data_IF_786091601888
#
_entry.id   IF_786091601888
#
_cell.length_a   1.000
_cell.length_b   1.000
_cell.length_c   1.000
_cell.angle_alpha   90.00
_cell.angle_beta   90.00
_cell.angle_gamma   90.00
#
_symmetry.space_group_name_H-M   'P 1'
#
loop_
_entity.id
_entity.type
_entity.pdbx_description
1 polymer ?
#
# COMPACT_ATOMS: atom_id res chain seq x y z
N UNK A 1 24.76 -12.50 -7.92
CA UNK A 1 23.46 -11.29 -8.37
C UNK A 1 24.38 -10.31 -9.41
N UNK A 2 24.24 -10.27 -10.45
CA UNK A 2 24.53 -8.95 -11.23
C UNK A 2 23.88 -7.66 -10.73
N UNK A 3 24.74 -6.76 -10.95
CA UNK A 3 24.93 -5.30 -10.80
C UNK A 3 23.40 -5.20 -11.03
N UNK A 4 22.84 -5.06 -12.01
CA UNK A 4 21.95 -4.63 -12.91
C UNK A 4 20.24 -5.50 -11.82
N UNK A 5 20.51 -6.68 -11.22
CA UNK A 5 19.70 -7.20 -10.49
C UNK A 5 19.50 -6.58 -8.97
N UNK A 6 21.00 -6.01 -8.41
CA UNK A 6 21.01 -5.49 -6.96
C UNK A 6 20.88 -3.88 -7.07
N UNK A 7 20.99 -3.32 -8.32
CA UNK A 7 20.59 -1.93 -8.70
C UNK A 7 19.32 -1.75 -9.00
N UNK A 8 18.62 -2.26 -9.58
CA UNK A 8 17.20 -2.55 -9.87
C UNK A 8 16.24 -2.77 -8.77
N UNK A 9 16.86 -3.69 -8.05
CA UNK A 9 16.15 -4.14 -6.37
C UNK A 9 16.11 -2.85 -5.80
N UNK A 10 17.24 -2.03 -5.52
CA UNK A 10 17.10 -1.07 -4.63
C UNK A 10 16.48 0.50 -4.81
N UNK A 11 16.66 -0.35 -6.45
CA UNK A 11 15.69 1.23 -7.24
C UNK A 11 14.29 0.86 -7.32
N UNK A 12 13.52 -0.58 -6.94
CA UNK A 12 12.30 -0.83 -6.79
C UNK A 12 11.69 -0.50 -5.06
N UNK A 13 12.98 -0.75 -4.56
CA UNK A 13 12.77 -0.65 -2.83
C UNK A 13 12.21 0.46 -2.38
N UNK A 14 13.25 1.76 -3.10
CA UNK A 14 13.72 2.92 -2.70
C UNK A 14 12.19 3.28 -2.89
N UNK A 15 12.12 3.38 -4.33
CA UNK A 15 10.60 3.80 -5.05
C UNK A 15 9.59 3.60 -3.82
N UNK A 16 9.48 1.67 -3.40
CA UNK A 16 8.31 1.53 -2.48
C UNK A 16 7.98 2.08 -1.00
N UNK A 17 9.76 2.42 -0.78
CA UNK A 17 9.68 2.89 0.53
C UNK A 17 8.90 4.26 0.44
N UNK A 18 9.51 5.50 -0.65
CA UNK A 18 9.28 6.62 -0.79
C UNK A 18 7.55 6.87 -0.87
N UNK A 19 7.34 5.78 -1.92
CA UNK A 19 5.49 6.01 -1.68
C UNK A 19 5.03 5.72 -0.79
N UNK A 20 5.28 5.02 0.54
CA UNK A 20 4.97 5.09 1.94
C UNK A 20 5.01 6.09 2.43
N UNK A 21 6.46 6.91 2.52
CA UNK A 21 6.57 8.09 3.15
C UNK A 21 5.52 9.21 2.56
N UNK A 22 5.23 8.90 1.37
CA UNK A 22 4.17 9.87 0.77
C UNK A 22 2.87 9.54 1.52
N UNK A 23 2.56 8.38 1.14
CA UNK A 23 0.95 8.53 1.75
C UNK A 23 0.83 8.71 3.40
N UNK A 24 1.80 8.33 4.19
CA UNK A 24 2.07 8.72 5.28
C UNK A 24 2.15 10.28 5.80
N UNK A 25 3.13 11.24 4.91
CA UNK A 25 3.26 12.65 5.03
C UNK A 25 2.08 13.35 5.19
N UNK A 26 1.33 12.83 4.12
CA UNK A 26 -0.04 13.18 3.94
C UNK A 26 -1.40 13.23 5.34
N UNK A 27 -1.46 11.83 5.74
CA UNK A 27 -1.88 11.77 7.25
C UNK A 27 -1.55 12.75 8.46
N UNK A 28 -0.42 12.46 8.20
CA UNK A 28 0.24 13.40 9.40
C UNK A 28 0.37 14.94 9.13
N UNK A 29 -0.09 15.65 7.97
CA UNK A 29 -0.18 16.98 7.89
C UNK A 29 -1.10 17.40 7.55
N UNK A 30 -2.57 16.35 7.26
CA UNK A 30 -3.63 16.89 6.86
C UNK A 30 -4.33 17.53 7.51
N UNK A 31 -4.58 17.29 9.13
CA UNK A 31 -5.18 18.57 10.06
C UNK A 31 -4.89 19.97 9.73
N UNK A 32 -3.50 20.03 10.06
CA UNK A 32 -3.08 21.41 9.77
C UNK A 32 -3.20 22.23 8.50
N UNK A 33 -2.76 21.68 7.30
CA UNK A 33 -2.97 21.56 6.20
C UNK A 33 -4.48 22.46 5.98
N UNK A 34 -5.48 21.45 6.33
CA UNK A 34 -7.26 22.08 6.15
C UNK A 34 -7.78 22.97 6.82
N UNK A 35 -6.39 23.20 8.22
CA UNK A 35 -7.01 24.02 9.10
C UNK A 35 -6.41 25.58 8.08
N UNK A 36 -5.30 25.12 7.72
CA UNK A 36 -5.27 27.11 6.62
C UNK A 36 -6.00 26.79 5.44
N UNK A 37 -6.04 25.47 4.72
CA UNK A 37 -6.91 25.84 3.26
C UNK A 37 -8.09 25.87 3.30
N UNK A 38 -9.29 25.61 4.32
CA UNK A 38 -10.17 25.56 4.52
C UNK A 38 -10.71 27.29 4.46
N UNK A 39 -10.34 27.83 4.89
CA UNK A 39 -11.00 29.47 5.00
C UNK A 39 -10.67 30.04 3.95
N UNK A 40 -9.23 29.89 3.20
CA UNK A 40 -8.68 30.54 2.11
C UNK A 40 -10.17 29.80 0.93
N UNK A 41 -10.59 28.74 0.96
CA UNK A 41 -11.42 28.29 0.18
C UNK A 41 -12.89 28.75 0.55
N UNK A 42 -13.17 29.41 1.56
CA UNK A 42 -14.66 30.23 1.51
C UNK A 42 -15.11 28.89 2.60
N UNK A 43 -14.41 28.34 3.12
CA UNK A 43 -15.58 27.31 4.18
C UNK A 43 -14.75 26.89 5.67
N UNK A 44 -15.56 27.66 6.74
CA UNK A 44 -15.07 27.41 7.92
C UNK A 44 -14.10 26.55 8.41
N UNK A 45 -12.77 26.27 8.89
CA UNK A 45 -12.50 25.60 9.45
C UNK A 45 -12.51 24.69 10.99
N UNK A 46 -13.94 24.22 10.62
CA UNK A 46 -14.47 23.49 11.89
C UNK A 46 -13.96 22.26 12.00
N UNK A 47 -14.23 21.47 12.87
CA UNK A 47 -13.44 19.79 13.60
C UNK A 47 -14.64 19.17 12.39
N UNK A 48 -15.69 19.44 12.22
CA UNK A 48 -17.16 18.85 11.64
C UNK A 48 -16.40 18.74 9.75
N UNK A 49 -16.21 20.21 9.12
CA UNK A 49 -15.27 20.41 7.99
C UNK A 49 -13.70 20.08 7.86
N UNK A 50 -13.28 19.95 9.08
CA UNK A 50 -11.80 19.19 9.01
C UNK A 50 -11.84 17.71 8.59
N UNK A 51 -12.82 17.11 9.33
CA UNK A 51 -12.80 15.80 9.28
C UNK A 51 -13.35 15.61 7.91
N UNK A 52 -14.72 15.75 7.70
CA UNK A 52 -15.38 15.93 6.06
C UNK A 52 -13.93 15.78 5.14
N UNK A 53 -13.48 16.80 4.89
CA UNK A 53 -12.46 17.52 3.80
C UNK A 53 -11.34 16.61 3.82
N UNK A 54 -11.01 15.89 4.94
CA UNK A 54 -9.92 14.71 5.02
C UNK A 54 -10.39 14.04 4.82
N UNK A 55 -11.38 13.41 4.98
CA UNK A 55 -11.87 11.87 4.15
C UNK A 55 -12.38 12.30 2.88
N UNK A 56 -12.77 13.36 2.56
CA UNK A 56 -12.87 13.80 0.52
C UNK A 56 -11.43 13.05 0.70
N UNK A 57 -10.31 14.06 0.74
CA UNK A 57 -9.13 14.07 0.15
C UNK A 57 -8.64 13.03 0.29
N UNK A 58 -8.55 12.18 0.95
CA UNK A 58 -8.43 10.54 1.37
C UNK A 58 -9.05 9.88 0.43
N UNK A 59 -10.04 10.13 0.29
CA UNK A 59 -11.12 9.51 -0.82
C UNK A 59 -10.73 9.53 -2.09
N UNK A 60 -10.35 10.87 -2.62
CA UNK A 60 -9.91 11.32 -3.78
C UNK A 60 -8.58 10.45 -4.07
N UNK A 61 -7.42 10.83 -2.96
CA UNK A 61 -6.26 10.29 -3.27
C UNK A 61 -6.05 8.96 -3.62
N UNK A 62 -7.14 7.95 -3.25
CA UNK A 62 -7.43 6.45 -3.04
C UNK A 62 -7.73 6.19 -4.60
N UNK A 63 -8.57 7.04 -4.92
CA UNK A 63 -9.37 7.04 -6.14
C UNK A 63 -8.05 7.21 -7.35
N UNK A 64 -7.33 8.29 -7.19
CA UNK A 64 -6.17 8.38 -7.95
C UNK A 64 -5.26 7.16 -7.18
N UNK A 65 -5.20 6.58 -6.74
CA UNK A 65 -4.19 5.41 -6.74
C UNK A 65 -5.22 4.43 -7.08
N UNK A 66 -5.88 3.96 -7.35
CA UNK A 66 -7.05 2.80 -8.29
C UNK A 66 -6.84 3.29 -9.38
N UNK A 67 -6.45 4.51 -10.33
CA UNK A 67 -6.24 4.56 -11.40
C UNK A 67 -4.97 4.23 -11.56
N UNK A 68 -4.28 3.37 -10.84
CA UNK A 68 -2.95 2.62 -11.30
C UNK A 68 -2.76 1.79 -11.92
N UNK A 69 -4.15 0.62 -12.34
CA UNK A 69 -4.28 -0.07 -13.44
C UNK A 69 -3.99 0.29 -14.66
N UNK A 70 -3.50 1.85 -15.06
CA UNK A 70 -3.11 2.19 -16.22
C UNK A 70 -1.80 1.73 -16.64
N UNK A 71 -0.88 1.82 -15.15
CA UNK A 71 0.61 1.48 -15.62
C UNK A 71 1.04 -0.25 -15.85
N UNK A 72 0.28 -0.39 -15.56
CA UNK A 72 0.08 -1.76 -16.26
C UNK A 72 0.77 -2.60 -17.70
N UNK A 73 -0.70 -2.08 -18.44
CA UNK A 73 -0.49 -1.80 -19.61
C UNK A 73 0.80 -0.92 -19.95
N UNK A 74 1.32 -0.07 -20.09
CA UNK A 74 1.83 1.21 -20.36
C UNK A 74 3.37 0.24 -19.78
N UNK A 75 3.86 -0.45 -18.66
CA UNK A 75 5.22 -1.07 -18.53
C UNK A 75 5.42 -2.26 -19.12
N UNK A 76 4.31 -2.96 -19.64
CA UNK A 76 4.18 -4.39 -20.73
C UNK A 76 5.01 -3.91 -22.05
N UNK A 77 3.87 -2.85 -22.40
CA UNK A 77 4.45 -2.29 -23.67
C UNK A 77 5.60 -1.40 -23.71
N UNK A 78 5.99 -0.26 -22.81
CA UNK A 78 7.58 0.55 -23.22
C UNK A 78 8.48 0.34 -22.32
N UNK A 79 8.51 -0.49 -21.07
CA UNK A 79 9.42 -1.22 -20.13
C UNK A 79 9.02 -0.78 -18.58
N UNK A 80 9.84 -1.53 -17.86
CA UNK A 80 9.35 -1.62 -16.18
C UNK A 80 9.89 -0.41 -16.03
N UNK A 81 11.16 0.06 -16.41
CA UNK A 81 12.49 1.15 -15.77
C UNK A 81 11.37 2.24 -16.01
N UNK A 82 11.39 2.63 -17.86
CA UNK A 82 10.77 3.54 -18.34
C UNK A 82 9.57 4.39 -17.42
N UNK A 83 8.88 2.93 -17.27
CA UNK A 83 7.07 3.54 -16.64
C UNK A 83 7.67 3.20 -14.89
N UNK A 84 8.62 2.91 -14.52
CA UNK A 84 8.97 3.46 -12.97
C UNK A 84 9.43 4.79 -13.31
N UNK A 85 10.07 5.09 -13.80
CA UNK A 85 10.43 6.56 -13.94
C UNK A 85 9.43 7.62 -13.94
N UNK A 86 8.31 7.05 -14.78
CA UNK A 86 7.18 8.18 -15.24
C UNK A 86 5.94 8.08 -14.10
N UNK A 87 6.17 7.23 -13.09
CA UNK A 87 5.63 7.27 -11.96
C UNK A 87 6.06 8.13 -10.98
N UNK A 88 7.44 8.01 -10.81
CA UNK A 88 7.81 8.59 -9.82
C UNK A 88 8.29 9.85 -9.99
N UNK A 89 8.06 10.21 -11.08
CA UNK A 89 8.41 11.82 -11.81
C UNK A 89 6.41 12.42 -11.43
N UNK A 90 5.78 11.48 -11.31
CA UNK A 90 4.24 11.80 -11.44
C UNK A 90 4.12 11.81 -10.02
N UNK A 91 4.03 11.14 -9.16
CA UNK A 91 3.64 11.78 -7.91
C UNK A 91 4.60 12.64 -6.93
N UNK A 92 5.97 12.90 -7.08
CA UNK A 92 6.85 13.68 -6.62
C UNK A 92 6.49 15.09 -7.09
N UNK A 93 6.54 15.11 -8.47
CA UNK A 93 5.88 16.27 -9.17
C UNK A 93 4.43 16.79 -8.24
N UNK A 94 3.79 16.07 -7.98
CA UNK A 94 2.42 16.71 -7.49
C UNK A 94 2.04 16.85 -6.19
N UNK A 95 3.18 15.73 -5.26
CA UNK A 95 3.00 15.75 -3.52
C UNK A 95 3.64 17.24 -3.44
N UNK A 96 4.84 17.53 -4.43
CA UNK A 96 5.79 18.95 -4.10
C UNK A 96 4.71 20.15 -4.77
N UNK A 97 3.71 19.95 -5.50
CA UNK A 97 2.70 21.06 -5.63
C UNK A 97 1.89 21.12 -4.68
N UNK A 98 1.27 20.17 -3.84
CA UNK A 98 1.06 20.26 -2.58
C UNK A 98 1.55 21.55 -1.57
N UNK A 99 2.80 21.55 -1.47
CA UNK A 99 3.15 22.64 -0.78
C UNK A 99 2.74 23.63 -1.22
N UNK A 100 2.74 24.42 -2.48
CA UNK A 100 2.05 25.64 -2.62
C UNK A 100 0.80 25.77 -3.06
N UNK A 101 -0.02 24.39 -2.53
CA UNK A 101 -1.54 24.73 -3.01
C UNK A 101 -1.88 25.95 -2.24
N UNK A 102 -3.14 26.56 -2.64
CA UNK A 102 -3.81 27.95 -2.05
C UNK A 102 -5.40 27.48 -1.66
N UNK A 103 -5.47 26.25 -2.51
CA UNK A 103 -7.09 26.34 -1.84
C UNK A 103 -6.87 24.45 -1.75
N UNK A 104 -8.20 23.96 -0.75
CA UNK A 104 -8.92 22.35 -0.57
C UNK A 104 -9.03 22.03 -2.09
N UNK A 105 -9.49 22.73 -3.23
CA UNK A 105 -9.59 22.03 -4.12
C UNK A 105 -8.21 21.62 -5.12
N UNK A 106 -6.95 22.59 -5.33
CA UNK A 106 -5.67 22.18 -5.77
C UNK A 106 -5.79 21.37 -5.00
N UNK A 107 -5.25 21.19 -3.65
CA UNK A 107 -4.49 20.23 -2.71
C UNK A 107 -5.07 18.71 -3.48
N UNK A 108 -6.86 18.75 -3.46
CA UNK A 108 -7.50 17.48 -3.83
C UNK A 108 -7.15 17.21 -5.12
N UNK A 109 -6.62 17.94 -6.11
CA UNK A 109 -6.33 17.72 -7.71
C UNK A 109 -5.07 17.49 -7.61
N UNK A 110 -4.30 17.76 -6.42
CA UNK A 110 -2.69 17.33 -6.76
C UNK A 110 -2.70 15.76 -5.62
N UNK A 111 -3.66 15.70 -4.60
CA UNK A 111 -3.99 14.14 -4.19
C UNK A 111 -3.93 13.41 -5.38
N UNK A 112 -4.95 13.57 -5.98
CA UNK A 112 -5.43 12.26 -7.02
C UNK A 112 -4.49 12.32 -7.67
N UNK A 113 -3.47 13.18 -8.46
CA UNK A 113 -2.49 12.68 -9.42
C UNK A 113 -1.45 12.02 -8.99
N UNK A 114 -1.05 12.45 -7.32
CA UNK A 114 -0.07 11.92 -6.72
C UNK A 114 -0.36 10.73 -6.60
N UNK A 115 -1.65 10.28 -5.79
CA UNK A 115 -2.00 9.09 -6.04
C UNK A 115 -2.14 8.48 -7.40
N UNK A 116 -2.13 8.68 -9.08
CA UNK A 116 -2.20 8.16 -9.62
C UNK A 116 -0.97 7.68 -10.09
N UNK A 117 0.01 8.42 -9.53
CA UNK A 117 1.74 8.28 -10.17
C UNK A 117 1.87 7.50 -8.82
N UNK A 118 1.41 7.29 -7.57
CA UNK A 118 2.25 6.16 -6.79
C UNK A 118 1.52 4.61 -6.81
N UNK A 119 0.30 4.35 -7.80
CA UNK A 119 0.07 3.25 -8.13
C UNK A 119 0.81 2.39 -8.76
N UNK A 120 2.04 3.20 -9.25
CA UNK A 120 2.77 2.15 -10.27
C UNK A 120 4.05 1.48 -9.93
N UNK A 121 4.57 2.32 -8.90
CA UNK A 121 5.63 1.75 -8.15
C UNK A 121 5.82 -0.07 -7.53
N UNK A 122 4.86 -0.53 -6.88
CA UNK A 122 4.61 -1.31 -6.16
C UNK A 122 4.34 -2.93 -7.22
N UNK A 123 3.23 -2.52 -8.35
CA UNK A 123 3.11 -3.33 -9.54
C UNK A 123 4.32 -3.46 -10.40
N UNK A 124 5.28 -2.61 -10.51
CA UNK A 124 6.21 -2.45 -11.76
C UNK A 124 7.65 -2.90 -11.31
N UNK A 125 7.94 -2.50 -9.39
CA UNK A 125 8.70 -2.95 -9.13
C UNK A 125 8.84 -4.20 -8.27
N UNK A 126 7.74 -5.04 -8.37
CA UNK A 126 7.45 -6.29 -8.25
C UNK A 126 7.72 -7.17 -9.35
N UNK A 127 6.83 -6.79 -10.31
CA UNK A 127 7.43 -7.25 -11.49
C UNK A 127 8.32 -7.15 -11.74
N UNK A 128 9.81 -6.30 -11.78
CA UNK A 128 10.85 -6.09 -12.36
C UNK A 128 11.50 -7.12 -11.21
N UNK A 129 11.34 -7.03 -10.09
CA UNK A 129 12.00 -8.33 -9.36
C UNK A 129 11.82 -9.53 -9.56
N UNK A 130 10.38 -9.82 -9.95
CA UNK A 130 9.67 -11.35 -10.54
C UNK A 130 10.93 -12.05 -11.70
N UNK A 131 10.91 -10.52 -12.53
CA UNK A 131 11.77 -10.85 -13.82
C UNK A 131 13.04 -10.94 -13.92
N UNK A 132 13.97 -10.12 -13.26
CA UNK A 132 15.38 -10.17 -13.24
C UNK A 132 16.12 -10.98 -12.29
N UNK A 133 14.88 -11.07 -11.20
CA UNK A 133 15.95 -11.77 -10.21
C UNK A 133 16.29 -13.63 -10.49
N UNK A 134 17.38 -13.82 -9.87
CA UNK A 134 17.39 -15.58 -10.06
C UNK A 134 16.10 -16.17 -9.33
N UNK A 135 15.48 -17.22 -10.02
CA UNK A 135 14.78 -18.29 -9.80
C UNK A 135 14.40 -18.14 -8.18
N UNK A 136 15.92 -18.83 -7.86
CA UNK A 136 16.49 -19.76 -6.57
C UNK A 136 15.99 -18.48 -5.34
N UNK A 137 16.23 -16.96 -5.82
CA UNK A 137 16.29 -15.78 -4.54
C UNK A 137 15.45 -14.97 -5.14
N UNK A 138 14.30 -15.13 -6.07
CA UNK A 138 13.03 -14.24 -6.42
C UNK A 138 11.99 -14.18 -5.32
N UNK A 139 12.09 -15.13 -4.32
CA UNK A 139 11.17 -14.85 -3.16
C UNK A 139 11.41 -14.14 -2.35
N UNK A 140 13.09 -14.23 -2.07
CA UNK A 140 13.51 -13.31 -0.96
C UNK A 140 13.68 -11.88 -1.42
N UNK A 141 13.41 -11.79 -2.78
CA UNK A 141 13.68 -10.33 -3.44
C UNK A 141 12.14 -9.56 -3.57
N UNK A 142 10.94 -10.73 -3.98
CA UNK A 142 9.82 -10.38 -3.26
C UNK A 142 9.33 -9.79 -2.06
N UNK A 143 9.12 -10.44 -1.55
CA UNK A 143 9.50 -10.46 0.26
C UNK A 143 10.29 -8.84 0.91
N UNK A 144 11.86 -8.97 0.50
CA UNK A 144 12.18 -7.92 1.12
C UNK A 144 12.02 -6.70 0.27
N UNK A 145 11.77 -6.31 -0.82
CA UNK A 145 11.26 -5.45 -1.57
C UNK A 145 10.17 -4.75 -0.73
N UNK A 146 8.70 -5.16 -0.66
CA UNK A 146 7.39 -4.90 0.09
C UNK A 146 8.19 -4.52 1.82
N UNK A 147 9.01 -4.84 2.44
CA UNK A 147 9.61 -4.13 3.28
C UNK A 147 9.80 -2.42 3.18
N UNK A 148 10.19 -2.35 1.94
CA UNK A 148 10.24 -0.79 1.80
C UNK A 148 9.30 0.19 2.30
N UNK A 149 8.36 -0.05 1.81
CA UNK A 149 7.31 0.34 1.91
C UNK A 149 6.76 1.17 4.20
N UNK A 150 7.30 0.13 4.62
CA UNK A 150 7.46 0.33 5.93
C UNK A 150 8.62 0.90 6.42
N UNK A 151 9.46 1.43 5.75
CA UNK A 151 10.41 2.09 6.17
C UNK A 151 10.62 3.27 5.92
N UNK A 152 9.30 3.78 4.77
CA UNK A 152 8.83 4.63 4.37
C UNK A 152 8.30 5.59 5.26
N UNK A 153 7.07 4.94 6.09
CA UNK A 153 7.01 5.12 7.14
C UNK A 153 7.41 5.62 8.29
N UNK A 154 8.52 4.79 8.38
CA UNK A 154 9.07 5.93 9.68
C UNK A 154 9.90 6.97 9.10
N UNK A 155 10.26 7.31 7.84
CA UNK A 155 10.84 8.34 7.14
C UNK A 155 9.96 9.31 7.14
N UNK A 156 8.68 9.17 6.69
CA UNK A 156 7.57 10.46 6.96
C UNK A 156 7.49 10.81 8.33
N UNK A 157 7.43 10.11 9.51
CA UNK A 157 7.88 10.59 10.89
C UNK A 157 9.00 10.97 10.83
N UNK A 158 9.98 11.10 10.69
CA UNK A 158 11.30 11.64 10.70
C UNK A 158 10.98 12.70 9.97
N UNK A 159 10.68 12.89 8.77
CA UNK A 159 10.37 14.25 7.66
C UNK A 159 9.41 15.26 8.75
N UNK A 160 8.07 14.84 9.57
CA UNK A 160 7.13 15.42 9.91
C UNK A 160 7.64 15.85 11.49
N UNK A 161 9.03 15.14 12.12
CA UNK A 161 9.23 15.51 13.44
C UNK A 161 10.50 16.88 13.11
N UNK A 162 10.86 16.28 12.18
CA UNK A 162 12.23 17.35 11.66
C UNK A 162 11.69 18.70 10.75
N UNK A 163 11.29 18.48 9.92
CA UNK A 163 10.99 19.31 8.81
C UNK A 163 9.28 20.33 9.00
N UNK A 164 8.40 19.29 9.42
CA UNK A 164 7.24 19.58 9.84
C UNK A 164 6.88 20.65 11.36
N UNK A 165 7.84 20.06 12.16
CA UNK A 165 7.95 21.24 13.49
C UNK A 165 8.76 22.73 13.24
N UNK A 166 9.04 22.59 12.07
CA UNK A 166 10.05 23.70 12.10
C UNK A 166 9.50 24.59 10.56
N UNK A 167 9.38 23.93 9.34
CA UNK A 167 8.41 25.02 8.42
C UNK A 167 7.20 24.54 7.95
N UNK A 168 6.60 23.72 9.49
CA UNK A 168 4.90 23.62 9.09
C UNK A 168 4.57 22.25 7.95
N UNK A 169 3.38 22.26 7.46
CA UNK A 169 2.43 21.34 6.50
C UNK A 169 3.22 21.65 5.01
N UNK A 170 3.47 22.63 4.81
CA UNK A 170 4.21 23.15 3.58
C UNK A 170 5.40 22.39 3.42
N UNK A 171 6.60 22.56 4.36
CA UNK A 171 8.01 22.30 4.12
C UNK A 171 7.86 20.54 4.16
N UNK A 172 6.84 19.99 4.75
CA UNK A 172 7.06 18.36 4.78
C UNK A 172 6.23 17.71 3.79
N UNK A 173 5.44 18.58 2.90
CA UNK A 173 5.00 18.27 0.78
C UNK A 173 6.05 18.46 0.42
N UNK A 174 7.29 19.95 0.50
CA UNK A 174 8.71 20.45 -0.26
C UNK A 174 8.96 18.76 -0.42
N UNK A 175 9.34 18.30 0.86
CA UNK A 175 10.46 17.54 1.15
C UNK A 175 9.26 16.06 0.87
N UNK A 176 8.09 15.77 0.25
CA UNK A 176 7.65 15.28 -0.44
C UNK A 176 7.94 14.97 -1.58
N UNK A 177 8.50 15.86 -2.48
CA UNK A 177 9.25 15.84 -3.94
C UNK A 177 9.94 15.33 -3.93
N UNK A 178 11.07 15.02 -3.08
CA UNK A 178 12.35 14.42 -2.98
C UNK A 178 12.33 12.98 -3.90
N UNK A 179 11.77 12.36 -3.74
CA UNK A 179 11.55 11.05 -4.57
C UNK A 179 11.97 11.05 -6.01
N UNK A 180 11.48 12.53 -6.67
CA UNK A 180 12.24 12.52 -8.27
C UNK A 180 13.96 12.75 -8.37
N UNK A 181 14.70 13.04 -7.05
CA UNK A 181 16.24 12.20 -7.11
C UNK A 181 15.93 11.17 -7.14
N UNK A 182 15.70 10.39 -7.20
CA UNK A 182 15.74 8.79 -7.53
C UNK A 182 15.96 8.66 -8.44
N UNK A 183 15.24 9.12 -9.69
CA UNK A 183 15.20 9.08 -11.07
C UNK A 183 15.85 8.84 -11.28
N UNK A 184 17.10 10.03 -11.24
CA UNK A 184 18.16 10.06 -11.84
C UNK A 184 19.36 9.06 -11.53
N UNK A 185 19.35 8.29 -10.22
CA UNK A 185 20.02 7.16 -10.12
C UNK A 185 19.28 5.61 -10.82
N UNK A 186 17.57 5.50 -10.81
CA UNK A 186 17.46 4.69 -11.82
C UNK A 186 17.95 4.86 -13.60
N UNK A 187 17.51 6.28 -13.73
CA UNK A 187 17.99 6.08 -15.43
C UNK A 187 18.53 6.17 -15.81
N UNK A 188 20.01 6.29 -14.28
CA UNK A 188 21.57 5.80 -15.21
C UNK A 188 22.12 4.79 -14.84
N UNK A 189 21.37 4.25 -13.86
CA UNK A 189 21.81 2.82 -13.23
C UNK A 189 21.08 1.82 -13.46
N UNK A 190 19.92 1.75 -13.76
CA UNK A 190 19.03 0.37 -14.07
C UNK A 190 18.38 0.26 -15.75
N UNK A 191 18.95 -1.44 -15.80
CA UNK A 191 18.32 -1.41 -17.17
C UNK A 191 17.34 -2.37 -17.68
N UNK A 192 16.24 -2.55 -18.25
CA UNK A 192 14.99 -2.97 -18.43
C UNK A 192 15.76 -4.58 -18.69
N UNK A 193 14.62 -5.12 -17.51
CA UNK A 193 14.66 -6.72 -17.91
C UNK A 193 14.59 -7.69 -18.71
N UNK A 194 16.12 -8.56 -18.67
CA UNK A 194 15.90 -9.52 -19.27
C UNK A 194 15.22 -9.75 -20.69
N UNK A 195 14.21 -10.53 -19.64
CA UNK A 195 13.16 -11.26 -20.10
C UNK A 195 11.72 -10.78 -20.72
N UNK A 196 11.98 -9.64 -20.48
CA UNK A 196 11.13 -8.47 -20.99
C UNK A 196 11.16 -7.94 -22.47
N UNK A 197 12.87 -7.51 -22.48
CA UNK A 197 13.41 -7.54 -23.80
C UNK A 197 13.27 -8.43 -24.19
N UNK A 198 13.36 -9.99 -24.56
CA UNK A 198 13.08 -10.99 -25.08
C UNK A 198 12.38 -11.14 -25.41
N UNK A 199 10.64 -11.14 -25.00
CA UNK A 199 9.83 -11.10 -25.35
C UNK A 199 9.56 -9.85 -26.16
N UNK A 200 9.24 -9.03 -25.98
CA UNK A 200 9.24 -8.06 -26.57
C UNK A 200 9.45 -8.20 -28.30
N UNK A 201 11.10 -8.71 -28.26
CA UNK A 201 11.27 -8.68 -29.67
C UNK A 201 11.14 -10.30 -30.30
N UNK A 202 10.36 -11.29 -29.62
CA UNK A 202 9.86 -11.75 -29.64
C UNK A 202 8.06 -12.08 -30.59
N UNK A 203 7.94 -10.93 -29.72
CA UNK A 203 6.74 -10.52 -29.87
C UNK A 203 6.62 -9.85 -31.33
N UNK A 204 7.59 -8.87 -31.66
CA UNK A 204 7.74 -7.98 -32.36
C UNK A 204 6.96 -6.83 -31.92
N UNK A 205 6.58 -5.67 -33.04
CA UNK A 205 6.16 -4.35 -32.71
C UNK A 205 4.62 -4.22 -32.32
N UNK A 206 3.97 -5.72 -33.06
CA UNK A 206 2.26 -5.28 -32.94
C UNK A 206 1.68 -5.65 -31.66
N UNK A 207 2.45 -5.94 -30.82
CA UNK A 207 1.68 -5.93 -29.06
C UNK A 207 1.19 -4.64 -28.78
N UNK A 208 0.29 -5.17 -28.60
CA UNK A 208 -0.92 -3.12 -27.84
C UNK A 208 -0.89 -4.05 -26.35
N UNK A 209 -0.84 -2.29 -25.74
CA UNK A 209 -1.16 -2.74 -24.06
C UNK A 209 -2.83 -2.88 -23.75
N UNK A 210 -3.51 -2.77 -24.93
CA UNK A 210 -4.82 -2.92 -24.93
C UNK A 210 -5.46 -4.48 -25.23
N UNK A 211 -4.13 -5.50 -25.75
CA UNK A 211 -4.13 -6.95 -25.80
C UNK A 211 -3.47 -7.31 -24.53
N UNK A 212 -2.58 -6.78 -24.01
CA UNK A 212 -2.13 -7.44 -22.70
C UNK A 212 -3.45 -7.26 -21.48
N UNK A 213 -4.13 -6.06 -21.89
CA UNK A 213 -5.21 -5.66 -20.60
C UNK A 213 -6.36 -6.93 -21.18
N UNK A 214 -6.51 -7.17 -22.12
CA UNK A 214 -7.80 -7.84 -22.82
C UNK A 214 -6.96 -9.50 -22.38
N UNK A 215 -6.12 -9.64 -22.46
CA UNK A 215 -5.63 -11.52 -22.10
C UNK A 215 -5.88 -11.42 -20.85
N UNK A 216 -5.90 -10.75 -19.89
CA UNK A 216 -6.14 -11.06 -18.58
C UNK A 216 -7.94 -11.53 -18.43
N UNK A 217 -8.88 -11.39 -19.29
CA UNK A 217 -9.94 -11.96 -19.48
C UNK A 217 -10.00 -12.65 -20.80
N UNK A 218 -9.33 -13.39 -21.19
CA UNK A 218 -9.60 -14.48 -22.03
C UNK A 218 -9.50 -15.59 -20.90
N UNK A 219 -10.49 -17.05 -21.18
CA UNK A 219 -10.59 -18.18 -20.80
C UNK A 219 -9.62 -18.68 -20.10
N UNK A 220 -7.97 -18.51 -20.55
CA UNK A 220 -6.90 -18.84 -19.95
C UNK A 220 -6.99 -18.50 -18.26
N UNK A 221 -7.13 -16.82 -18.27
CA UNK A 221 -6.57 -16.04 -17.21
C UNK A 221 -7.76 -15.76 -16.14
N UNK A 222 -9.16 -15.38 -16.78
CA UNK A 222 -10.39 -14.84 -16.33
C UNK A 222 -10.75 -15.47 -14.89
N UNK A 223 -10.55 -16.96 -14.76
CA UNK A 223 -10.82 -17.05 -13.50
C UNK A 223 -9.49 -16.41 -12.61
N UNK A 224 -8.41 -17.36 -13.26
CA UNK A 224 -7.09 -16.01 -12.19
C UNK A 224 -7.35 -14.78 -11.90
N UNK A 225 -7.48 -14.17 -12.35
CA UNK A 225 -7.81 -12.43 -12.86
C UNK A 225 -8.63 -12.40 -11.19
N UNK A 226 -10.18 -13.02 -11.57
CA UNK A 226 -11.13 -12.73 -10.95
C UNK A 226 -10.66 -12.98 -8.91
N UNK A 227 -10.08 -14.12 -9.21
CA UNK A 227 -9.87 -14.75 -7.23
C UNK A 227 -8.55 -13.59 -6.83
N UNK A 228 -7.80 -13.30 -7.97
CA UNK A 228 -6.68 -13.03 -6.94
C UNK A 228 -6.95 -11.39 -6.93
N UNK A 229 -7.90 -10.45 -7.73
CA UNK A 229 -8.61 -9.33 -7.77
C UNK A 229 -9.56 -9.32 -6.12
N UNK A 230 -10.39 -10.46 -5.73
CA UNK A 230 -10.79 -10.58 -4.81
C UNK A 230 -10.15 -10.72 -3.56
N UNK A 231 -8.93 -11.61 -3.68
CA UNK A 231 -8.18 -12.01 -2.64
C UNK A 231 -7.64 -10.31 -2.15
N UNK A 232 -7.04 -9.75 -3.21
CA UNK A 232 -6.59 -8.73 -2.85
C UNK A 232 -7.04 -7.88 -2.48
N UNK A 233 -8.45 -7.25 -2.96
CA UNK A 233 -9.78 -6.22 -2.06
C UNK A 233 -9.99 -6.99 -0.55
N UNK A 234 -10.08 -8.55 -0.14
CA UNK A 234 -9.64 -9.08 1.39
C UNK A 234 -8.76 -7.92 1.73
N UNK A 235 -7.76 -8.53 1.57
CA UNK A 235 -6.32 -7.61 1.51
C UNK A 235 -6.54 -6.14 2.01
N UNK A 236 -6.80 -5.62 0.82
CA UNK A 236 -7.04 -3.87 1.30
C UNK A 236 -8.33 -3.99 1.98
N UNK A 237 -9.41 -4.51 2.27
CA UNK A 237 -10.25 -3.87 3.59
C UNK A 237 -9.70 -3.96 4.84
N UNK A 238 -8.78 -5.05 5.19
CA UNK A 238 -8.41 -5.57 6.35
C UNK A 238 -6.93 -4.30 6.49
N UNK A 239 -6.61 -3.99 5.50
CA UNK A 239 -5.27 -2.68 5.82
C UNK A 239 -5.70 -1.57 6.07
N UNK A 240 -7.33 -0.93 5.58
CA UNK A 240 -7.41 0.26 5.96
C UNK A 240 -8.76 0.85 6.51
N UNK A 241 -9.06 -0.88 7.17
CA UNK A 241 -9.87 -0.65 8.24
C UNK A 241 -9.42 -1.09 9.17
N UNK A 242 -8.22 -2.19 9.15
CA UNK A 242 -7.24 -2.39 10.14
C UNK A 242 -6.30 -1.30 10.83
N UNK A 243 -5.62 -0.74 9.88
CA UNK A 243 -4.31 -0.02 9.92
C UNK A 243 -5.02 1.32 10.56
N UNK A 244 -5.32 2.06 9.55
CA UNK A 244 -6.22 3.55 9.68
C UNK A 244 -6.19 3.35 10.60
N UNK A 245 -6.99 3.21 11.41
CA UNK A 245 -7.94 3.68 12.66
C UNK A 245 -6.94 3.33 14.03
N UNK A 246 -5.78 2.48 13.70
CA UNK A 246 -4.91 2.00 14.52
C UNK A 246 -4.30 3.51 15.66
N UNK A 247 -4.06 4.43 14.85
CA UNK A 247 -3.50 5.85 15.80
C UNK A 247 -4.56 5.77 16.39
N UNK A 248 -5.75 6.34 16.00
CA UNK A 248 -6.75 7.05 16.78
C UNK A 248 -7.39 5.93 17.76
N UNK A 249 -7.64 4.75 17.58
CA UNK A 249 -8.00 4.18 18.69
C UNK A 249 -6.72 3.63 19.92
N UNK A 250 -5.35 4.10 19.69
CA UNK A 250 -4.43 3.91 20.77
C UNK A 250 -4.52 5.59 21.15
N UNK A 251 -4.74 6.51 20.54
CA UNK A 251 -5.35 8.04 21.51
C UNK A 251 -6.02 7.70 21.84
N UNK A 252 -7.23 7.18 21.48
CA UNK A 252 -8.88 7.04 22.17
C UNK A 252 -8.28 5.99 23.67
N UNK A 253 -7.95 5.21 23.62
CA UNK A 253 -7.15 4.27 24.88
C UNK A 253 -6.62 5.21 25.78
N UNK A 254 -5.20 5.84 25.50
CA UNK A 254 -4.72 6.18 26.16
C UNK A 254 -5.56 6.94 26.96
N UNK A 255 -5.80 8.12 26.35
CA UNK A 255 -6.32 9.49 27.15
C UNK A 255 -7.71 8.86 27.82
N UNK A 256 -8.07 7.50 27.52
CA UNK A 256 -9.24 6.98 28.75
C UNK A 256 -8.74 6.51 30.09
N UNK A 257 -7.49 6.20 29.58
CA UNK A 257 -6.38 5.67 30.62
C UNK A 257 -5.76 6.79 31.62
N UNK A 258 -6.39 8.24 31.48
CA UNK A 258 -5.77 9.64 31.77
C UNK A 258 -4.34 9.88 31.48
N UNK A 259 -4.21 9.61 29.78
CA UNK A 259 -2.71 10.35 29.50
C UNK A 259 -2.95 11.72 29.06
N UNK A 260 -1.66 12.15 29.21
CA UNK A 260 -1.88 13.71 28.61
C UNK A 260 -2.15 13.68 27.36
N UNK A 261 -2.45 14.56 26.23
CA UNK A 261 -2.94 14.76 24.75
C UNK A 261 -1.62 14.47 24.06
N UNK A 262 -0.07 14.89 24.75
CA UNK A 262 1.06 14.78 24.01
C UNK A 262 1.54 13.37 24.17
N UNK A 263 1.20 13.05 25.66
CA UNK A 263 1.85 11.27 25.44
C UNK A 263 1.23 10.62 25.26
N UNK A 264 -0.77 10.65 24.62
CA UNK A 264 -1.38 9.93 23.81
C UNK A 264 -1.03 9.98 22.27
N UNK A 265 -0.60 11.30 21.68
CA UNK A 265 -0.18 10.97 20.74
C UNK A 265 1.07 10.44 20.14
N UNK A 266 2.46 10.51 21.06
CA UNK A 266 3.20 9.63 21.25
C UNK A 266 3.17 8.48 21.37
N UNK A 267 2.09 7.54 22.08
CA UNK A 267 2.13 6.46 22.03
C UNK A 267 1.04 6.01 21.05
N UNK A 268 0.73 6.72 20.45
CA UNK A 268 0.03 6.18 18.83
C UNK A 268 1.27 6.45 17.70
N UNK A 269 2.16 7.23 17.80
CA UNK A 269 3.31 6.81 17.25
C UNK A 269 4.00 5.89 17.38
N UNK A 270 4.33 5.30 17.80
CA UNK A 270 4.86 4.12 18.76
C UNK A 270 3.82 2.74 18.41
N UNK A 271 2.74 2.58 18.60
CA UNK A 271 1.78 2.02 17.89
C UNK A 271 1.88 1.69 16.31
N UNK A 272 1.76 2.81 15.79
CA UNK A 272 2.67 2.53 14.14
C UNK A 272 4.09 2.05 14.27
N UNK A 273 5.26 2.58 14.85
CA UNK A 273 6.40 1.74 14.74
C UNK A 273 5.88 0.25 15.04
N UNK A 274 5.52 -0.28 15.88
CA UNK A 274 5.57 -2.00 16.18
C UNK A 274 4.75 -2.07 15.85
N UNK A 275 3.74 -1.90 14.75
CA UNK A 275 2.67 -2.34 13.54
C UNK A 275 3.71 -2.51 12.04
N UNK A 276 4.41 -1.58 12.36
CA UNK A 276 5.07 -1.75 11.21
C UNK A 276 6.44 -2.35 11.34
N UNK A 277 7.00 -2.82 12.51
CA UNK A 277 7.87 -3.93 12.95
C UNK A 277 7.33 -5.40 12.68
N UNK A 278 6.25 -5.48 13.18
CA UNK A 278 5.57 -6.36 13.45
C UNK A 278 4.98 -7.18 11.60
N UNK A 279 5.34 -5.72 10.36
CA UNK A 279 4.93 -6.11 9.02
C UNK A 279 6.44 -6.61 8.25
N UNK A 280 7.52 -5.70 9.15
CA UNK A 280 8.55 -6.10 8.01
C UNK A 280 8.93 -7.40 8.83
N UNK A 281 8.91 -8.06 9.98
CA UNK A 281 9.20 -9.65 10.73
C UNK A 281 7.93 -10.31 9.91
N UNK A 282 6.67 -10.13 9.52
CA UNK A 282 6.42 -10.90 8.69
C UNK A 282 6.88 -11.12 6.91
N UNK A 283 7.05 -10.00 6.32
CA UNK A 283 8.05 -9.96 5.46
C UNK A 283 8.59 -11.02 5.18
N UNK A 284 10.16 -10.86 6.09
CA UNK A 284 10.97 -11.63 6.22
C UNK A 284 10.94 -12.87 6.37
N UNK A 285 10.21 -13.58 7.24
CA UNK A 285 9.27 -14.93 7.05
C UNK A 285 8.69 -15.60 5.93
N UNK A 286 7.97 -14.66 4.93
CA UNK A 286 7.43 -14.87 3.97
C UNK A 286 8.51 -15.88 3.26
N UNK A 287 9.45 -15.57 2.36
CA UNK A 287 10.08 -16.82 2.33
C UNK A 287 10.64 -18.18 2.15
N UNK A 288 10.50 -18.28 3.50
CA UNK A 288 10.60 -19.40 4.01
C UNK A 288 8.87 -20.47 4.17
N UNK A 289 8.19 -19.59 4.44
CA UNK A 289 6.83 -20.04 4.54
C UNK A 289 6.07 -20.40 2.77
N UNK A 290 6.53 -19.63 2.44
CA UNK A 290 6.24 -19.90 0.73
C UNK A 290 7.20 -20.98 0.66
N UNK A 291 8.47 -20.97 0.61
CA UNK A 291 8.98 -23.03 0.23
C UNK A 291 8.12 -24.15 0.93
N UNK A 292 8.17 -24.02 2.17
CA UNK A 292 7.30 -24.85 2.95
C UNK A 292 6.24 -25.28 3.10
N UNK A 293 5.18 -24.30 2.74
CA UNK A 293 3.53 -24.38 2.85
C UNK A 293 3.48 -23.89 1.37
N UNK A 294 3.91 -22.98 0.90
CA UNK A 294 3.36 -23.13 -0.70
C UNK A 294 2.65 -21.51 -0.52
N UNK A 295 1.83 -20.73 -1.62
CA UNK A 295 1.59 -19.60 -1.87
C UNK A 295 -0.20 -19.55 -0.93
N UNK A 296 -0.54 -20.64 -1.46
CA UNK A 296 -1.73 -20.52 -0.87
C UNK A 296 -1.97 -20.63 0.60
N UNK A 297 -1.34 -21.58 1.08
CA UNK A 297 -1.12 -21.53 2.51
C UNK A 297 -0.84 -20.55 3.33
N UNK A 298 0.15 -19.77 3.11
CA UNK A 298 0.85 -19.09 3.65
C UNK A 298 0.09 -17.68 3.14
N UNK A 299 -0.57 -17.23 2.97
CA UNK A 299 -1.71 -16.55 2.37
C UNK A 299 -2.41 -16.89 3.73
N UNK A 300 -3.35 -17.80 3.58
CA UNK A 300 -3.92 -18.21 4.49
C UNK A 300 -3.91 -17.98 6.12
N UNK A 301 -2.36 -18.06 6.01
CA UNK A 301 -1.85 -18.26 7.83
C UNK A 301 -1.79 -16.72 7.63
N UNK A 302 -1.72 -15.44 7.04
CA UNK A 302 -1.67 -14.18 6.96
C UNK A 302 -3.22 -13.66 7.62
N UNK A 303 -4.04 -14.59 7.10
CA UNK A 303 -5.08 -13.95 6.75
C UNK A 303 -5.96 -14.49 8.54
N UNK A 304 -5.83 -15.55 8.67
CA UNK A 304 -6.28 -16.04 10.52
C UNK A 304 -5.53 -15.00 11.41
N UNK A 305 -4.10 -14.30 11.33
CA UNK A 305 -3.63 -13.58 12.06
C UNK A 305 -4.46 -12.28 12.20
N UNK A 306 -4.28 -12.11 10.91
CA UNK A 306 -5.30 -10.65 10.24
C UNK A 306 -6.91 -10.86 10.98
N UNK A 307 -7.54 -11.96 10.76
CA UNK A 307 -9.27 -12.26 11.31
C UNK A 307 -8.72 -12.48 12.84
N UNK A 308 -8.15 -12.82 13.20
CA UNK A 308 -7.69 -13.06 14.89
C UNK A 308 -7.97 -11.50 15.36
N UNK A 309 -6.59 -10.86 15.42
CA UNK A 309 -6.19 -9.77 15.74
C UNK A 309 -7.20 -8.73 15.35
N UNK A 310 -7.77 -8.45 14.67
CA UNK A 310 -8.56 -7.17 13.87
C UNK A 310 -10.19 -8.26 14.85
N UNK A 311 -10.33 -9.04 15.13
CA UNK A 311 -11.73 -9.68 15.52
C UNK A 311 -11.18 -9.08 17.73
N UNK A 312 -10.46 -10.01 17.75
CA UNK A 312 -9.60 -9.66 19.08
C UNK A 312 -9.35 -8.39 19.47
N UNK A 313 -8.52 -7.65 18.92
CA UNK A 313 -8.01 -6.10 19.18
C UNK A 313 -8.98 -5.11 19.00
N UNK A 314 -9.93 -4.83 17.90
CA UNK A 314 -11.46 -4.09 18.35
C UNK A 314 -12.24 -4.10 18.61
N UNK A 315 -12.61 -5.40 18.67
CA UNK A 315 -14.07 -6.25 18.99
C UNK A 315 -14.11 -6.79 20.73
N UNK A 316 -13.32 -7.14 21.18
CA UNK A 316 -13.20 -7.30 22.51
C UNK A 316 -12.08 -6.48 23.75
N UNK A 317 -10.39 -6.10 23.24
CA UNK A 317 -9.42 -5.34 23.79
C UNK A 317 -9.82 -4.36 24.07
N UNK A 318 -10.47 -3.43 22.87
CA UNK A 318 -10.27 -2.08 23.19
C UNK A 318 -11.76 -1.80 23.51
N UNK A 319 -12.36 -2.75 24.14
CA UNK A 319 -13.55 -2.48 25.16
C UNK A 319 -13.47 -3.19 26.84
N UNK A 320 -12.34 -3.09 27.46
CA UNK A 320 -11.39 -3.88 28.33
C UNK A 320 -11.64 -2.81 29.55
N UNK A 321 -12.14 -2.78 30.62
CA UNK A 321 -12.31 -1.68 31.43
C UNK A 321 -10.77 -1.18 31.96
N UNK A 322 -9.43 -2.27 31.88
CA UNK A 322 -8.36 -2.10 32.54
C UNK A 322 -7.36 -2.90 31.63
N UNK A 323 -6.37 -2.17 31.46
CA UNK A 323 -4.93 -2.55 30.94
C UNK A 323 -5.56 -3.03 29.07
N UNK A 324 -6.66 -1.83 28.37
CA UNK A 324 -6.98 -1.86 27.05
C UNK A 324 -6.27 -1.89 26.40
N UNK A 325 -5.05 -0.77 26.49
CA UNK A 325 -3.84 -0.05 25.77
C UNK A 325 -2.83 -0.95 25.58
N UNK A 326 -2.44 -1.47 26.82
CA UNK A 326 -0.89 -2.68 27.07
C UNK A 326 -1.96 -3.68 26.35
N UNK A 327 -2.51 -4.61 26.00
CA UNK A 327 -3.09 -4.98 25.48
C UNK A 327 -2.64 -5.22 23.80
N UNK A 328 -3.64 -4.05 23.73
CA UNK A 328 -4.24 -3.56 22.49
C UNK A 328 -2.73 -3.52 21.71
N UNK A 329 -1.68 -2.80 21.83
CA UNK A 329 -0.16 -2.77 21.65
C UNK A 329 -0.16 -3.96 21.32
N UNK A 330 0.11 -5.12 22.52
CA UNK A 330 0.59 -6.44 22.27
C UNK A 330 -0.06 -6.63 21.25
N UNK A 331 -1.29 -6.72 20.98
CA UNK A 331 -1.96 -7.58 19.56
C UNK A 331 -1.18 -6.79 18.27
N UNK A 332 -1.48 -5.58 18.26
CA UNK A 332 -0.47 -4.88 16.86
C UNK A 332 0.70 -5.06 16.65
N UNK A 333 1.55 -5.94 17.22
CA UNK A 333 2.81 -6.45 16.33
C UNK A 333 2.44 -7.88 15.69
N UNK A 334 1.35 -8.69 16.32
CA UNK A 334 0.75 -9.42 15.74
C UNK A 334 -0.10 -8.94 14.58
N UNK A 335 -0.81 -8.40 14.65
CA UNK A 335 -2.02 -7.85 13.71
C UNK A 335 -0.54 -6.81 12.05
N UNK A 336 0.63 -6.76 12.72
CA UNK A 336 1.41 -6.25 11.99
C UNK A 336 2.16 -7.45 10.89
N UNK A 337 2.56 -8.17 11.65
CA UNK A 337 3.04 -9.43 11.06
C UNK A 337 1.68 -10.42 10.28
N UNK A 338 0.53 -9.81 10.31
CA UNK A 338 -0.41 -10.19 9.39
C UNK A 338 -0.61 -9.64 8.45
N UNK A 339 -0.19 -8.21 8.39
CA UNK A 339 -0.39 -7.27 7.40
C UNK A 339 1.05 -7.76 6.47
N UNK A 340 1.97 -8.67 6.54
CA UNK A 340 2.85 -8.79 5.58
C UNK A 340 2.09 -9.58 4.05
N UNK A 341 0.48 -10.43 4.51
CA UNK A 341 -0.07 -10.36 3.50
C UNK A 341 -0.18 -10.07 1.98
N UNK A 342 0.22 -8.67 2.34
CA UNK A 342 0.50 -7.97 0.88
C UNK A 342 1.55 -8.31 0.21
N UNK A 343 2.67 -9.01 0.70
CA UNK A 343 4.16 -9.04 0.13
C UNK A 343 3.77 -10.71 -0.54
N UNK A 344 2.63 -11.59 0.28
CA UNK A 344 2.48 -12.37 -0.89
C UNK A 344 2.23 -12.21 -2.13
N UNK A 345 1.72 -11.08 -2.38
CA UNK A 345 1.35 -10.84 -3.78
C UNK A 345 2.34 -10.05 -4.70
N UNK A 346 3.00 -9.77 -4.16
CA UNK A 346 4.39 -9.29 -4.77
C UNK A 346 5.28 -10.73 -5.26
N UNK A 347 5.02 -11.41 -4.93
CA UNK A 347 5.51 -12.96 -5.16
C UNK A 347 4.76 -13.86 -5.86
N UNK A 348 3.55 -13.65 -6.10
CA UNK A 348 2.53 -14.56 -6.65
C UNK A 348 1.90 -14.40 -7.35
N UNK A 349 1.83 -12.93 -7.54
CA UNK A 349 0.86 -12.67 -8.96
C UNK A 349 1.86 -12.45 -10.16
N UNK A 350 2.87 -12.44 -10.17
CA UNK A 350 4.09 -12.47 -11.28
C UNK A 350 4.07 -14.12 -11.39
N UNK A 351 3.81 -14.86 -10.72
CA UNK A 351 4.04 -16.52 -11.31
C UNK A 351 2.75 -17.37 -11.90
N UNK A 352 1.64 -16.58 -11.74
CA UNK A 352 0.47 -16.89 -12.80
C UNK A 352 0.14 -16.51 -13.92
N UNK A 353 1.16 -15.53 -14.46
CA UNK A 353 0.83 -14.75 -16.13
C UNK A 353 2.03 -14.48 -16.66
N UNK A 354 1.67 -14.68 -17.72
CA UNK A 354 3.09 -14.58 -18.55
C UNK A 354 3.73 -13.15 -18.75
N UNK A 355 4.96 -12.79 -19.19
CA UNK A 355 5.99 -11.50 -19.14
C UNK A 355 5.01 -10.52 -19.92
N UNK A 356 4.36 -10.95 -21.25
CA UNK A 356 3.62 -9.80 -22.01
C UNK A 356 2.13 -9.04 -21.28
N UNK A 357 1.73 -10.09 -20.80
CA UNK A 357 0.30 -9.64 -19.49
C UNK A 357 0.90 -9.31 -17.69
N UNK A 358 2.11 -9.54 -17.07
CA UNK A 358 2.13 -10.10 -15.78
C UNK A 358 2.08 -8.43 -15.27
N UNK A 359 2.82 -7.23 -16.20
CA UNK A 359 2.34 -6.03 -15.25
C UNK A 359 0.79 -5.34 -15.09
N UNK A 360 -0.24 -5.56 -16.40
CA UNK A 360 -0.89 -5.23 -16.68
C UNK A 360 -2.32 -6.14 -15.52
N UNK A 361 -1.88 -7.57 -14.91
CA UNK A 361 -2.68 -8.22 -13.95
C UNK A 361 -2.31 -7.75 -12.75
N UNK A 362 -1.24 -7.92 -12.17
CA UNK A 362 -0.57 -6.81 -11.23
C UNK A 362 -1.49 -5.80 -10.90
N UNK A 363 -1.55 -4.69 -11.85
CA UNK A 363 -1.82 -3.25 -11.73
C UNK A 363 -3.79 -3.35 -11.36
N UNK A 364 -3.98 -4.27 -12.49
CA UNK A 364 -5.81 -4.82 -12.26
C UNK A 364 -6.42 -5.20 -11.23
N UNK A 365 -5.39 -6.22 -10.57
CA UNK A 365 -5.86 -7.04 -8.93
C UNK A 365 -5.98 -5.98 -8.17
N UNK A 366 -4.50 -5.02 -8.01
CA UNK A 366 -4.47 -4.40 -6.55
C UNK A 366 -5.23 -2.39 -7.09
N UNK A 367 -5.70 -2.48 -8.38
CA UNK A 367 -6.53 -1.10 -8.38
C UNK A 367 -8.27 -1.56 -8.07
N UNK A 368 -8.39 -2.73 -8.46
CA UNK A 368 -9.65 -2.89 -8.45
C UNK A 368 -10.07 -2.79 -6.97
N UNK A 369 -8.96 -3.84 -6.67
CA UNK A 369 -9.44 -3.94 -4.77
C UNK A 369 -9.37 -3.13 -3.69
N UNK A 370 -8.37 -1.65 -4.55
CA UNK A 370 -8.76 0.02 -3.62
C UNK A 370 -10.08 0.48 -4.08
N UNK A 371 -10.21 0.16 -5.53
CA UNK A 371 -11.78 1.05 -5.42
C UNK A 371 -12.86 0.44 -4.67
N UNK A 372 -12.77 -0.99 -4.46
CA UNK A 372 -13.39 -1.11 -3.52
C UNK A 372 -13.65 -1.01 -1.84
N UNK A 373 -12.06 -0.84 -1.63
CA UNK A 373 -11.77 -0.76 -0.40
C UNK A 373 -12.04 0.36 0.19
N UNK A 374 -12.75 1.87 -0.75
CA UNK A 374 -12.33 3.05 -0.54
C UNK A 374 -13.95 2.90 0.07
N UNK A 375 -14.58 2.30 -0.50
CA UNK A 375 -16.23 2.04 -0.49
C UNK A 375 -16.58 1.40 1.13
N UNK A 376 -15.67 0.12 1.24
CA UNK A 376 -15.64 -0.36 2.68
C UNK A 376 -15.65 0.72 3.70
N UNK A 377 -14.22 1.51 3.62
CA UNK A 377 -14.01 2.42 3.91
C UNK A 377 -14.54 3.77 4.82
N UNK A 378 -15.29 4.13 3.58
CA UNK A 378 -16.71 5.19 3.92
C UNK A 378 -17.64 4.28 5.04
N UNK A 379 -18.30 3.25 4.43
CA UNK A 379 -18.89 2.32 5.16
C UNK A 379 -18.55 2.42 7.09
N UNK A 380 -17.49 1.94 6.93
CA UNK A 380 -16.59 1.94 8.08
C UNK A 380 -16.64 3.03 8.75
N UNK A 381 -16.18 4.58 8.35
CA UNK A 381 -16.39 5.39 8.50
C UNK A 381 -18.20 6.09 8.89
N UNK A 382 -19.32 5.71 8.69
CA UNK A 382 -20.67 5.58 8.59
C UNK A 382 -20.73 4.79 10.10
N UNK A 383 -20.09 3.66 9.53
CA UNK A 383 -20.22 2.36 11.15
C UNK A 383 -20.05 3.24 12.40
N UNK A 384 -18.76 3.73 12.69
CA UNK A 384 -18.00 4.69 13.54
C UNK A 384 -19.22 5.70 13.97
N UNK A 385 -19.54 6.73 13.11
CA UNK A 385 -19.98 7.84 13.89
C UNK A 385 -21.82 7.43 13.62
N UNK A 386 -22.20 6.61 13.38
CA UNK A 386 -23.90 5.77 13.70
C UNK A 386 -23.24 5.07 14.96
N UNK A 387 -22.21 4.36 15.51
CA UNK A 387 -22.13 3.89 16.37
C UNK A 387 -21.48 4.22 17.74
N UNK A 388 -21.14 5.34 17.90
CA UNK A 388 -20.33 6.26 18.62
C UNK A 388 -18.54 5.50 18.82
N UNK A 389 -18.64 4.68 18.20
CA UNK A 389 -17.08 3.51 18.90
C UNK A 389 -16.57 3.53 17.40
N UNK A 390 -15.31 3.11 17.85
CA UNK A 390 -14.17 2.92 16.59
C UNK A 390 -14.37 1.52 16.66
N UNK A 391 -14.54 0.48 17.77
CA UNK A 391 -14.05 -0.82 18.05
C UNK A 391 -14.59 -1.68 17.03
N UNK A 392 -16.27 -1.73 17.21
CA UNK A 392 -17.24 -2.18 16.49
C UNK A 392 -17.06 -2.77 14.99
N UNK A 393 -17.06 -0.58 14.22
CA UNK A 393 -17.05 -1.04 13.08
C UNK A 393 -15.95 -1.26 12.16
N UNK A 394 -14.66 -1.42 13.12
CA UNK A 394 -13.28 -1.93 12.29
C UNK A 394 -13.29 -3.76 13.03
N UNK A 395 -13.75 -4.01 13.97
CA UNK A 395 -14.11 -5.73 13.85
C UNK A 395 -14.75 -6.05 13.27
N UNK A 396 -15.79 -5.43 12.49
CA UNK A 396 -16.60 -6.39 11.94
C UNK A 396 -16.00 -6.28 10.17
N UNK A 397 -14.95 -5.83 10.12
CA UNK A 397 -14.25 -5.97 8.70
C UNK A 397 -13.05 -7.34 8.72
N UNK A 398 -13.16 -7.94 9.95
CA UNK A 398 -12.13 -8.88 10.12
C UNK A 398 -13.13 -10.27 9.66
N UNK A 399 -14.24 -10.19 9.27
CA UNK A 399 -15.10 -11.09 8.42
C UNK A 399 -14.81 -11.47 7.14
N UNK A 400 -14.03 -10.26 6.34
CA UNK A 400 -13.69 -10.44 5.00
C UNK A 400 -12.61 -11.44 4.77
N UNK A 401 -11.93 -11.58 6.39
CA UNK A 401 -10.79 -12.68 6.00
C UNK A 401 -11.06 -14.17 6.23
N UNK A 402 -11.88 -14.51 6.85
CA UNK A 402 -12.83 -15.36 6.62
C UNK A 402 -13.32 -16.12 4.82
N UNK A 403 -14.19 -14.74 4.33
CA UNK A 403 -14.25 -15.22 3.05
C UNK A 403 -12.73 -15.27 2.40
N UNK A 404 -11.82 -14.39 3.03
CA UNK A 404 -10.56 -15.06 1.87
C UNK A 404 -10.24 -16.03 1.93
N UNK A 405 -10.23 -16.58 3.28
CA UNK A 405 -9.69 -18.05 3.51
C UNK A 405 -11.09 -18.74 2.39
N UNK A 406 -12.12 -18.72 2.54
CA UNK A 406 -12.60 -19.68 1.93
C UNK A 406 -12.39 -20.10 0.18
N UNK A 407 -12.09 -18.26 -0.38
CA UNK A 407 -11.34 -18.15 -1.78
C UNK A 407 -9.98 -18.93 -2.41
N UNK A 408 -8.79 -19.20 -1.26
CA UNK A 408 -8.14 -20.12 -1.77
C UNK A 408 -7.99 -20.93 -2.13
N UNK A 409 -8.78 -22.21 -1.87
CA UNK A 409 -9.05 -23.36 -2.80
C UNK A 409 -9.48 -23.00 -3.99
N UNK A 410 -9.80 -22.13 -4.59
CA UNK A 410 -9.87 -21.80 -5.91
C UNK A 410 -8.59 -20.84 -6.38
N UNK A 411 -7.83 -20.45 -5.53
CA UNK A 411 -6.69 -19.54 -6.66
C UNK A 411 -5.68 -20.61 -7.00
N UNK A 412 -4.81 -20.67 -7.56
CA UNK A 412 -4.05 -21.47 -8.41
C UNK A 412 -2.57 -21.39 -7.36
N UNK A 413 -2.02 -22.55 -6.77
CA UNK A 413 -0.43 -22.74 -6.69
C UNK A 413 0.64 -22.80 -7.20
N UNK A 414 1.31 -22.09 -7.11
CA UNK A 414 2.59 -21.85 -7.55
C UNK A 414 4.01 -22.53 -7.14
N UNK A 415 3.94 -23.12 -5.81
CA UNK A 415 4.92 -23.83 -5.82
C UNK A 415 5.55 -24.67 -6.23
N UNK A 416 6.86 -23.90 -6.57
CA UNK A 416 7.84 -25.17 -7.36
C UNK A 416 7.91 -25.42 -8.95
N UNK A 417 6.69 -23.92 -9.57
CA UNK A 417 6.56 -23.29 -10.99
C UNK A 417 7.48 -22.63 -11.27
N UNK A 418 7.94 -22.75 -12.15
CA UNK A 418 8.80 -21.85 -13.06
C UNK A 418 8.06 -20.53 -13.29
N UNK A 419 8.74 -19.31 -13.58
CA UNK A 419 7.44 -18.51 -13.59
C UNK A 419 7.44 -18.51 -15.64
N UNK A 420 5.91 -18.10 -15.33
CA UNK A 420 5.60 -18.40 -17.06
C UNK A 420 6.54 -17.49 -18.16
N UNK A 421 7.04 -17.96 -19.04
CA UNK A 421 7.27 -17.18 -20.07
C UNK A 421 6.69 -15.81 -20.72
#
# INVERSE_FOLDING_TARGET
>A
MTTNQIRGFWAAWAGWALDGMDSFIYALVLVPALRDLLPRSGIAATTENTGFYGGVLFAVFLVGWGCAFLWGPIADRFGRVRTLVFTILCYSLFTFLGAVAASVWQLAVFRFLAGAGIGGEWTIGGVFVAEEWPEARRKQGAAWMHTGYYFGVFLAAIVNYTVGSRYGWRGVFAVGGSPALLVAFIRFGVAEPTRWKKRLHDLGREFSATDAFRALFSDEYRRRTVVNAALVFISMVGLWAGSVYVPASVNYLATHEGMAADAAARTASYATMLLSAGTIAGCLVLPWMADRWGRRVSLGFYFVVMFVCVAAGFGWIYYRPTHALEWFLACLFLLGVGGANFAVYTLWLPEQYRTECRGSAFAFATSFGRFLAAGVTFLVGAGVARMHTIGTPVALTSIAFLAGIALLPLAEETRGKELPA
#
